data_IF_617284157177
#
_entry.id   IF_617284157177
#
_cell.length_a   1.000
_cell.length_b   1.000
_cell.length_c   1.000
_cell.angle_alpha   90.00
_cell.angle_beta   90.00
_cell.angle_gamma   90.00
#
_symmetry.space_group_name_H-M   'P 1'
#
loop_
_entity.id
_entity.type
_entity.pdbx_description
1 polymer ?
#
# COMPACT_ATOMS: atom_id res chain seq x y z
N UNK A 1 17.43 -37.98 1.13
CA UNK A 1 18.35 -37.22 2.87
C UNK A 1 17.91 -35.82 2.30
N UNK A 2 17.34 -35.37 2.58
CA UNK A 2 16.96 -33.44 2.55
C UNK A 2 17.65 -32.90 4.35
N UNK A 3 18.79 -32.47 4.25
CA UNK A 3 19.86 -32.65 5.13
C UNK A 3 18.48 -31.10 5.90
N UNK A 4 17.82 -31.74 6.59
CA UNK A 4 17.17 -30.45 7.81
C UNK A 4 18.55 -29.78 8.80
N UNK A 5 18.55 -28.65 8.55
CA UNK A 5 19.48 -27.81 9.22
C UNK A 5 19.44 -28.41 10.48
N UNK A 6 19.98 -28.47 11.10
CA UNK A 6 19.97 -29.20 12.57
C UNK A 6 21.64 -28.33 13.58
N UNK A 7 21.23 -26.83 12.76
CA UNK A 7 21.93 -25.96 13.84
C UNK A 7 21.10 -26.28 15.02
N UNK A 8 21.01 -26.50 16.21
CA UNK A 8 20.81 -25.46 17.26
C UNK A 8 20.96 -24.29 17.44
N UNK A 9 19.75 -23.50 16.97
CA UNK A 9 20.16 -22.05 17.03
C UNK A 9 20.04 -21.95 18.62
N UNK A 10 21.32 -21.27 18.91
CA UNK A 10 21.45 -21.03 20.61
C UNK A 10 20.97 -20.23 20.88
N UNK A 11 19.92 -19.96 21.47
CA UNK A 11 18.66 -18.99 22.05
C UNK A 11 19.20 -17.93 23.01
N UNK A 12 20.19 -18.69 23.83
CA UNK A 12 20.86 -17.71 24.43
C UNK A 12 21.60 -16.54 24.40
N UNK A 13 21.86 -16.44 22.81
CA UNK A 13 21.98 -14.66 21.95
C UNK A 13 20.66 -14.00 21.56
N UNK A 14 19.87 -14.51 21.91
CA UNK A 14 18.33 -13.89 20.63
C UNK A 14 18.04 -12.72 21.80
N UNK A 15 18.41 -11.28 21.24
CA UNK A 15 17.82 -10.38 21.45
C UNK A 15 17.63 -9.67 20.42
N UNK A 16 16.99 -8.52 20.37
CA UNK A 16 16.47 -7.57 19.56
C UNK A 16 15.10 -6.58 20.03
N UNK A 17 14.36 -5.94 19.32
CA UNK A 17 13.64 -5.06 19.44
C UNK A 17 12.92 -5.28 17.99
N UNK A 18 11.20 -5.21 18.00
CA UNK A 18 10.69 -4.87 17.20
C UNK A 18 9.54 -3.55 17.56
N UNK A 19 8.92 -3.21 16.36
CA UNK A 19 8.45 -1.90 16.66
C UNK A 19 7.81 -1.69 15.39
N UNK A 20 6.55 -1.19 15.16
CA UNK A 20 5.78 -0.72 14.63
C UNK A 20 5.98 0.56 13.76
N UNK A 21 5.26 0.62 12.56
CA UNK A 21 6.00 2.22 11.99
C UNK A 21 5.01 3.11 12.70
N UNK A 22 5.49 4.08 13.59
CA UNK A 22 5.04 5.11 14.34
C UNK A 22 3.85 6.17 13.48
N UNK A 23 3.98 5.94 12.31
CA UNK A 23 2.82 6.63 11.11
C UNK A 23 1.51 5.95 11.11
N UNK A 24 1.43 5.04 11.57
CA UNK A 24 0.46 3.83 11.13
C UNK A 24 -0.89 4.62 12.32
N UNK A 25 -1.94 5.23 11.90
CA UNK A 25 -2.73 5.58 12.64
C UNK A 25 -4.40 4.48 13.15
N UNK A 26 -4.29 3.72 11.93
CA UNK A 26 -5.42 3.12 12.05
C UNK A 26 -5.00 1.87 10.51
N UNK A 27 -5.55 0.63 11.01
CA UNK A 27 -6.25 -0.38 9.89
C UNK A 27 -8.03 -0.16 10.33
N UNK A 28 -8.34 -0.32 8.70
CA UNK A 28 -9.90 -0.65 9.50
C UNK A 28 -10.07 -1.68 8.26
N UNK A 29 -11.06 -2.50 8.34
CA UNK A 29 -11.49 -3.52 7.50
C UNK A 29 -12.81 -3.89 7.24
N UNK A 30 -13.15 -5.06 6.55
CA UNK A 30 -14.37 -5.75 6.26
C UNK A 30 -15.45 -4.89 4.69
N UNK A 31 -16.27 -5.29 4.93
CA UNK A 31 -17.15 -5.11 3.56
C UNK A 31 -18.19 -3.21 4.05
N UNK A 32 -17.63 -2.74 2.79
CA UNK A 32 -18.27 -1.73 3.10
C UNK A 32 -17.45 -0.69 4.01
N UNK A 33 -15.95 -1.20 4.50
CA UNK A 33 -15.55 -0.36 5.83
C UNK A 33 -14.86 1.10 5.06
N UNK A 34 -14.86 1.15 3.75
CA UNK A 34 -14.22 2.36 3.21
C UNK A 34 -15.51 3.87 3.82
N UNK A 35 -16.35 3.76 3.94
CA UNK A 35 -17.63 4.33 4.06
C UNK A 35 -17.24 5.06 5.45
N UNK A 36 -16.90 4.72 6.62
CA UNK A 36 -16.68 5.20 7.83
C UNK A 36 -15.30 5.24 8.04
N UNK A 37 -14.49 4.28 7.58
CA UNK A 37 -13.12 4.41 7.67
C UNK A 37 -12.37 5.71 7.24
N UNK A 38 -12.97 6.26 6.06
CA UNK A 38 -11.88 7.27 5.49
C UNK A 38 -12.42 8.37 6.04
N UNK A 39 -13.30 8.59 6.54
CA UNK A 39 -13.54 10.21 7.50
C UNK A 39 -12.78 10.05 8.97
N UNK A 40 -12.74 8.57 9.40
CA UNK A 40 -12.07 8.97 10.71
C UNK A 40 -10.97 8.80 10.48
N UNK A 41 -10.12 8.24 9.50
CA UNK A 41 -8.80 8.50 9.14
C UNK A 41 -8.44 10.05 8.79
N UNK A 42 -8.93 10.38 7.80
CA UNK A 42 -9.20 11.78 8.06
C UNK A 42 -9.47 12.87 9.09
N UNK A 43 -10.26 13.11 10.06
CA UNK A 43 -9.91 13.13 11.33
C UNK A 43 -8.53 12.84 12.17
N UNK A 44 -8.10 11.29 12.23
CA UNK A 44 -6.76 11.36 12.69
C UNK A 44 -5.71 12.00 12.46
N UNK A 45 -5.61 12.03 11.06
CA UNK A 45 -4.23 12.53 10.37
C UNK A 45 -4.57 14.27 10.27
N UNK A 46 -5.78 14.96 10.47
CA UNK A 46 -5.57 16.21 9.89
C UNK A 46 -5.84 16.41 8.80
N UNK A 47 -5.75 15.83 7.97
CA UNK A 47 -6.34 15.63 6.82
C UNK A 47 -7.25 16.49 6.00
N UNK A 48 -7.15 17.47 5.38
CA UNK A 48 -8.31 18.36 4.82
C UNK A 48 -8.84 18.33 3.16
N UNK A 49 -7.67 17.85 2.19
CA UNK A 49 -7.95 18.00 0.88
C UNK A 49 -6.96 16.70 0.15
N UNK A 50 -7.80 15.42 -0.67
CA UNK A 50 -7.09 14.13 -0.68
C UNK A 50 -6.58 14.41 -2.38
N UNK A 51 -5.69 13.98 -2.69
CA UNK A 51 -5.86 13.45 -4.18
C UNK A 51 -5.91 12.10 -4.18
N UNK A 52 -6.55 11.64 -4.43
CA UNK A 52 -7.02 9.80 -4.97
C UNK A 52 -6.15 9.79 -6.41
N UNK A 53 -5.15 8.89 -6.04
CA UNK A 53 -4.49 8.24 -6.70
C UNK A 53 -4.23 6.80 -7.02
N UNK A 54 -4.94 6.08 -8.14
CA UNK A 54 -5.08 4.59 -8.89
C UNK A 54 -4.64 4.47 -10.12
N UNK A 55 -4.62 3.43 -10.49
CA UNK A 55 -4.34 2.49 -12.11
C UNK A 55 -5.49 2.83 -12.99
N UNK A 56 -5.21 3.44 -14.09
CA UNK A 56 -6.46 3.34 -15.30
C UNK A 56 -7.11 2.49 -15.06
N UNK A 57 -6.88 1.32 -15.26
CA UNK A 57 -7.70 0.16 -15.42
C UNK A 57 -8.52 -0.06 -14.18
N UNK A 58 -8.54 0.49 -13.45
CA UNK A 58 -9.48 0.47 -12.05
C UNK A 58 -10.33 1.54 -12.18
N UNK A 59 -9.98 3.04 -12.41
CA UNK A 59 -10.02 3.84 -13.21
C UNK A 59 -11.68 4.01 -14.14
N UNK A 60 -10.98 3.04 -15.17
CA UNK A 60 -11.69 2.84 -16.77
C UNK A 60 -12.84 1.88 -16.66
N UNK A 61 -12.45 0.70 -15.80
CA UNK A 61 -13.30 -0.42 -16.33
C UNK A 61 -13.98 -1.03 -14.85
N UNK A 62 -14.29 0.23 -14.01
CA UNK A 62 -15.06 -0.68 -12.86
C UNK A 62 -15.48 1.27 -11.96
N UNK A 63 -16.61 0.94 -10.84
CA UNK A 63 -17.25 1.73 -10.20
C UNK A 63 -16.92 1.99 -9.05
N UNK A 64 -15.22 1.45 -8.79
CA UNK A 64 -14.74 1.46 -7.38
C UNK A 64 -14.45 2.93 -7.06
N UNK A 65 -13.45 3.49 -8.07
CA UNK A 65 -12.97 4.53 -7.76
C UNK A 65 -13.91 5.96 -7.72
N UNK A 66 -15.30 5.73 -8.71
CA UNK A 66 -16.26 6.31 -8.12
C UNK A 66 -17.27 6.59 -6.69
N UNK A 67 -17.04 5.16 -6.39
CA UNK A 67 -17.89 5.18 -5.29
C UNK A 67 -16.38 5.93 -3.75
N UNK A 68 -15.31 5.59 -3.60
CA UNK A 68 -14.15 6.58 -2.89
C UNK A 68 -14.30 8.12 -3.30
N UNK A 69 -14.02 8.86 -4.78
CA UNK A 69 -14.79 9.68 -4.81
C UNK A 69 -16.12 10.21 -4.67
N UNK A 70 -17.52 9.80 -4.49
CA UNK A 70 -18.33 10.18 -3.94
C UNK A 70 -18.12 10.44 -2.57
N UNK A 71 -17.80 9.21 -1.79
CA UNK A 71 -16.98 9.91 -0.15
C UNK A 71 -16.20 11.19 0.13
N UNK A 72 -15.45 10.91 -0.77
CA UNK A 72 -14.30 12.32 -0.70
C UNK A 72 -15.33 13.65 -0.70
N UNK A 73 -15.72 13.45 -1.86
CA UNK A 73 -16.78 14.85 -2.35
C UNK A 73 -17.47 15.01 -1.07
N UNK A 74 -18.75 14.00 -0.38
CA UNK A 74 -19.41 14.34 0.77
C UNK A 74 -18.72 14.96 1.74
N UNK A 75 -17.55 14.18 1.98
CA UNK A 75 -16.14 15.19 2.81
C UNK A 75 -16.19 16.38 2.44
N UNK A 76 -16.14 16.74 1.59
CA UNK A 76 -15.82 18.22 0.99
C UNK A 76 -14.09 18.11 0.95
N UNK A 77 -14.05 17.19 0.63
CA UNK A 77 -12.29 16.57 1.00
C UNK A 77 -11.49 16.38 -0.89
N UNK A 78 -12.36 16.11 -1.51
CA UNK A 78 -12.02 15.82 -3.22
C UNK A 78 -11.05 16.69 -3.32
N UNK A 79 -9.56 16.33 -3.79
CA UNK A 79 -8.86 17.52 -5.16
C UNK A 79 -8.69 17.04 -6.12
N UNK A 80 -8.92 15.54 -6.15
CA UNK A 80 -9.25 15.49 -7.78
C UNK A 80 -8.52 13.78 -8.02
N UNK A 81 -8.41 13.21 -9.24
CA UNK A 81 -8.35 11.50 -9.62
C UNK A 81 -7.25 11.73 -10.30
N UNK A 82 -5.71 10.81 -9.86
CA UNK A 82 -4.86 10.93 -10.72
C UNK A 82 -4.78 9.77 -10.84
N UNK A 83 -4.95 9.26 -12.15
CA UNK A 83 -4.68 7.85 -12.67
C UNK A 83 -3.68 7.44 -13.77
N UNK A 84 -3.38 8.52 -13.91
CA UNK A 84 -1.78 8.71 -15.53
C UNK A 84 -0.47 8.02 -15.26
N UNK A 85 -0.28 6.93 -14.39
CA UNK A 85 0.63 6.27 -13.86
C UNK A 85 0.89 5.59 -14.64
N UNK A 86 1.83 5.69 -15.50
CA UNK A 86 2.34 4.14 -16.63
C UNK A 86 2.99 3.04 -15.79
N UNK A 87 2.95 2.12 -16.12
CA UNK A 87 3.67 0.70 -15.89
C UNK A 87 5.22 1.36 -15.60
N UNK A 88 5.53 0.58 -13.84
CA UNK A 88 7.03 0.89 -13.67
C UNK A 88 6.78 2.54 -13.01
N UNK A 89 6.20 3.18 -12.87
CA UNK A 89 5.77 4.47 -12.25
C UNK A 89 7.02 5.70 -12.94
N UNK A 90 7.02 5.70 -14.37
CA UNK A 90 7.87 6.39 -14.71
C UNK A 90 8.06 7.71 -13.71
N UNK A 91 9.03 8.26 -13.83
CA UNK A 91 9.37 9.78 -13.12
C UNK A 91 8.25 11.07 -13.92
N UNK A 92 8.32 11.06 -14.93
CA UNK A 92 7.08 11.90 -15.55
C UNK A 92 5.61 11.70 -14.85
N UNK A 93 5.35 10.46 -14.66
CA UNK A 93 4.14 10.47 -14.45
C UNK A 93 4.34 10.46 -13.26
N UNK A 94 5.54 10.45 -11.99
CA UNK A 94 5.15 10.79 -11.00
C UNK A 94 5.05 12.57 -10.71
N UNK A 95 5.88 13.20 -11.34
CA UNK A 95 6.21 14.87 -11.42
C UNK A 95 4.37 15.59 -11.60
N UNK A 96 3.91 14.22 -12.97
CA UNK A 96 2.39 15.31 -13.29
C UNK A 96 1.79 15.11 -12.24
N UNK A 97 1.35 13.67 -11.43
CA UNK A 97 0.78 13.38 -9.61
C UNK A 97 1.37 14.76 -8.84
N UNK A 98 2.37 15.03 -8.67
CA UNK A 98 2.79 16.00 -7.46
C UNK A 98 2.34 17.31 -8.02
N UNK A 99 2.49 17.69 -9.16
CA UNK A 99 1.92 18.77 -10.02
C UNK A 99 0.12 19.12 -9.26
N UNK A 100 -0.41 18.07 -9.76
CA UNK A 100 -1.86 17.74 -9.37
C UNK A 100 -1.87 17.91 -8.07
N UNK A 101 -1.26 17.66 -7.23
CA UNK A 101 -1.47 16.84 -5.89
C UNK A 101 -1.16 18.86 -4.99
N UNK A 102 0.02 19.51 -5.78
CA UNK A 102 0.21 20.88 -5.12
C UNK A 102 -1.06 22.18 -5.58
N UNK A 103 -1.49 21.88 -6.97
CA UNK A 103 -2.04 22.84 -7.99
C UNK A 103 -3.64 22.84 -7.17
N UNK A 104 -4.00 21.98 -6.59
CA UNK A 104 -5.27 21.08 -6.04
C UNK A 104 -5.28 21.50 -4.35
N UNK A 105 -4.31 21.99 -3.88
CA UNK A 105 -3.83 22.37 -2.29
C UNK A 105 -3.85 21.07 -1.73
N UNK A 106 -3.74 19.79 -2.26
CA UNK A 106 -4.01 18.40 -1.67
C UNK A 106 -2.97 18.61 -0.44
N UNK A 107 -3.07 18.16 1.14
CA UNK A 107 -2.46 17.72 1.61
C UNK A 107 -2.84 16.17 2.44
N UNK A 108 -3.41 15.36 1.75
CA UNK A 108 -2.87 13.70 2.29
C UNK A 108 -3.45 12.75 0.95
N UNK A 109 -2.88 11.84 0.26
CA UNK A 109 -3.04 10.90 -0.93
C UNK A 109 -3.81 9.92 -0.60
N UNK A 110 -4.82 9.61 -1.22
CA UNK A 110 -6.05 8.66 -0.98
C UNK A 110 -5.38 7.36 -2.31
N UNK A 111 -4.80 6.47 -1.80
CA UNK A 111 -4.10 5.55 -2.83
C UNK A 111 -5.26 4.35 -2.82
N UNK A 112 -5.63 4.19 -4.29
CA UNK A 112 -6.93 3.08 -4.67
C UNK A 112 -6.57 2.24 -5.51
N UNK A 113 -6.02 0.91 -5.41
CA UNK A 113 -5.46 -0.30 -6.66
C UNK A 113 -5.02 -0.74 -6.13
N UNK A 114 -3.91 -1.56 -6.86
CA UNK A 114 -2.58 -2.42 -6.24
C UNK A 114 -1.95 -1.90 -5.80
N UNK A 115 -0.40 -2.79 -6.04
CA UNK A 115 0.89 -2.20 -5.33
C UNK A 115 1.71 -0.57 -6.19
N UNK A 116 1.20 -0.67 -7.27
CA UNK A 116 1.61 0.18 -8.16
C UNK A 116 0.99 1.92 -8.08
N UNK A 117 -0.66 1.98 -7.69
CA UNK A 117 -0.55 3.46 -7.48
C UNK A 117 -0.10 3.64 -5.55
N UNK A 118 -0.35 2.84 -4.85
CA UNK A 118 0.35 2.74 -3.25
C UNK A 118 2.07 3.32 -3.44
N UNK A 119 2.67 2.51 -4.60
CA UNK A 119 3.76 2.95 -4.50
C UNK A 119 4.28 4.56 -5.38
N UNK A 120 3.35 4.37 -6.46
CA UNK A 120 3.45 6.17 -6.79
C UNK A 120 3.08 7.29 -5.82
N UNK A 121 2.06 6.97 -4.87
CA UNK A 121 1.76 7.72 -4.25
C UNK A 121 2.46 8.32 -3.02
N UNK A 122 3.53 7.23 -2.55
CA UNK A 122 4.83 7.10 -2.05
C UNK A 122 5.81 7.92 -2.66
N UNK A 123 6.08 8.01 -4.05
CA UNK A 123 7.06 8.86 -4.65
C UNK A 123 6.41 9.92 -4.59
N UNK A 124 5.24 10.65 -5.31
CA UNK A 124 4.49 11.28 -5.18
C UNK A 124 5.39 12.68 -3.71
N UNK A 125 4.86 11.62 -2.91
CA UNK A 125 5.06 12.58 -1.63
C UNK A 125 6.73 12.30 -0.94
N UNK A 126 7.18 11.78 -1.82
CA UNK A 126 8.98 11.87 -1.60
C UNK A 126 9.37 12.85 -2.59
N UNK A 127 8.88 12.93 -3.57
CA UNK A 127 8.67 14.47 -4.44
C UNK A 127 8.47 15.61 -3.69
N UNK A 128 7.10 15.68 -3.39
CA UNK A 128 7.02 16.74 -2.84
C UNK A 128 7.91 17.40 -1.07
N UNK A 129 8.62 16.49 -0.61
CA UNK A 129 9.60 16.62 0.64
C UNK A 129 10.53 17.06 -0.30
N UNK A 130 11.40 15.99 -1.11
CA UNK A 130 12.59 16.50 -1.80
C UNK A 130 13.01 17.73 -2.54
N UNK A 131 11.73 18.10 -3.45
CA UNK A 131 12.14 19.31 -4.05
C UNK A 131 11.46 20.99 -3.38
N UNK A 132 10.31 20.11 -2.59
CA UNK A 132 9.64 21.48 -1.56
C UNK A 132 10.41 22.00 -0.51
N UNK A 133 11.21 21.20 0.29
CA UNK A 133 11.47 21.00 1.45
C UNK A 133 10.44 21.32 2.38
N UNK A 134 9.20 20.59 1.92
CA UNK A 134 7.98 20.54 3.15
C UNK A 134 8.24 18.92 3.47
N UNK A 135 7.25 19.07 4.57
CA UNK A 135 7.82 17.25 5.71
C UNK A 135 6.53 16.61 4.73
N UNK A 136 6.95 14.97 4.61
CA UNK A 136 6.48 13.97 3.98
C UNK A 136 4.75 13.78 4.50
N UNK A 137 4.19 14.05 3.60
CA UNK A 137 2.75 14.43 4.20
C UNK A 137 1.86 13.05 4.04
N UNK A 138 0.75 12.88 4.87
CA UNK A 138 0.30 10.90 5.56
C UNK A 138 0.03 10.63 3.53
N UNK A 139 -0.36 9.37 3.35
CA UNK A 139 -1.07 8.49 2.91
C UNK A 139 -2.46 7.65 3.40
N UNK A 140 -3.40 7.37 2.76
CA UNK A 140 -4.04 6.28 3.42
C UNK A 140 -4.25 5.83 2.34
N UNK A 141 -3.90 4.16 2.21
CA UNK A 141 -4.40 2.96 1.50
C UNK A 141 -5.35 2.26 1.06
N UNK A 142 -6.29 2.16 0.19
CA UNK A 142 -7.21 1.24 -0.38
C UNK A 142 -6.98 0.26 -1.19
N UNK A 143 -6.28 -1.03 -0.31
CA UNK A 143 -5.85 -2.22 -1.30
C UNK A 143 -6.65 -2.63 -2.04
N UNK A 144 -7.24 -2.96 -3.49
CA UNK A 144 -7.95 -3.74 -4.21
C UNK A 144 -7.35 -4.93 -4.59
N UNK A 145 -5.76 -5.46 -4.54
CA UNK A 145 -5.13 -6.70 -4.60
C UNK A 145 -4.14 -6.58 -3.70
N UNK A 146 -3.79 -8.11 -3.31
CA UNK A 146 -2.95 -8.53 -2.11
C UNK A 146 -1.35 -8.08 -2.50
N UNK A 147 -1.12 -7.39 -3.50
CA UNK A 147 0.45 -7.17 -3.23
C UNK A 147 1.09 -6.62 -1.59
N UNK A 148 0.74 -6.38 -0.80
CA UNK A 148 1.34 -5.83 0.77
C UNK A 148 2.28 -4.07 0.81
N UNK A 149 2.04 -3.62 -0.81
CA UNK A 149 2.59 -2.57 -0.58
C UNK A 149 2.14 -1.50 0.75
N UNK A 150 0.79 -1.49 0.59
CA UNK A 150 0.27 -0.65 1.93
C UNK A 150 0.80 -0.92 3.46
N UNK A 151 1.58 -2.04 3.31
CA UNK A 151 2.87 -2.09 4.87
C UNK A 151 3.97 -1.86 4.75
N UNK A 152 4.73 -1.23 3.26
CA UNK A 152 5.76 -1.18 3.04
C UNK A 152 6.10 0.42 3.45
N UNK A 153 7.84 0.42 3.05
CA UNK A 153 8.14 2.13 3.46
C UNK A 153 8.41 2.68 2.34
N UNK A 154 9.05 1.28 0.93
CA UNK A 154 9.13 2.20 0.23
C UNK A 154 8.63 2.00 -0.91
N UNK A 155 9.22 2.92 -2.58
CA UNK A 155 8.65 3.01 -3.61
C UNK A 155 9.84 2.56 -4.48
N UNK A 156 9.75 2.11 -6.10
CA UNK A 156 10.47 1.94 -7.30
C UNK A 156 9.47 2.77 -7.96
N UNK A 157 10.17 3.35 -8.34
CA UNK A 157 10.38 4.55 -10.15
C UNK A 157 11.01 4.01 -11.37
N UNK A 158 10.85 4.34 -12.23
CA UNK A 158 11.85 4.58 -13.67
C UNK A 158 12.22 6.13 -14.09
N UNK A 159 13.64 6.32 -13.74
CA UNK A 159 13.50 7.22 -14.06
C UNK A 159 14.19 8.15 -15.21
N UNK A 160 14.84 9.53 -15.53
CA UNK A 160 14.60 9.50 -17.08
C UNK A 160 15.92 9.03 -17.89
N UNK A 161 16.34 8.29 -17.62
CA UNK A 161 17.66 7.10 -18.11
C UNK A 161 16.82 6.10 -18.07
N UNK A 162 15.37 5.31 -18.31
CA UNK A 162 15.29 4.18 -17.64
C UNK A 162 15.65 3.43 -16.96
N UNK A 163 16.33 4.07 -15.89
CA UNK A 163 17.10 3.33 -14.71
C UNK A 163 15.95 2.67 -13.39
N UNK A 164 16.16 2.02 -12.97
CA UNK A 164 15.51 1.21 -11.66
C UNK A 164 15.90 1.88 -10.16
N UNK A 165 15.03 2.88 -9.82
CA UNK A 165 15.34 3.46 -8.82
C UNK A 165 14.06 3.15 -7.51
N UNK A 166 15.28 3.07 -5.94
CA UNK A 166 14.08 2.53 -5.35
C UNK A 166 14.26 3.84 -4.23
N UNK A 167 13.17 4.42 -3.67
CA UNK A 167 13.08 5.10 -2.53
C UNK A 167 12.52 4.54 -1.37
N UNK A 168 13.20 5.03 -0.37
CA UNK A 168 12.58 4.64 1.10
C UNK A 168 12.88 5.13 2.08
N UNK A 169 11.42 5.60 2.90
CA UNK A 169 12.29 6.34 4.23
C UNK A 169 10.20 6.09 5.24
N UNK A 170 10.73 5.89 6.55
CA UNK A 170 9.75 5.62 7.58
C UNK A 170 8.88 6.03 7.34
N UNK A 171 8.66 7.32 7.09
CA UNK A 171 7.31 8.22 6.97
C UNK A 171 6.54 7.94 5.39
N UNK A 172 6.90 7.57 4.77
CA UNK A 172 6.39 7.09 3.32
C UNK A 172 4.92 5.91 3.15
N UNK A 173 5.26 5.00 4.78
CA UNK A 173 4.12 3.77 4.84
C UNK A 173 2.75 4.76 5.14
N UNK A 174 2.08 4.20 4.44
CA UNK A 174 0.74 4.30 4.68
C UNK A 174 0.46 5.20 6.25
N UNK A 175 -0.48 6.19 5.85
CA UNK A 175 -0.48 6.39 7.77
C UNK A 175 -2.21 5.85 7.61
N UNK A 176 -2.94 5.35 7.20
CA UNK A 176 -4.28 4.45 7.19
C UNK A 176 -4.48 3.78 6.20
N UNK A 177 -4.34 2.22 6.56
CA UNK A 177 -4.88 1.47 5.78
C UNK A 177 -6.59 1.04 5.86
N UNK A 178 -7.45 1.10 4.54
CA UNK A 178 -8.28 0.31 4.44
C UNK A 178 -9.00 -0.88 3.92
N UNK A 179 -9.13 -2.21 4.37
CA UNK A 179 -8.88 -3.40 3.70
C UNK A 179 -10.85 -3.71 3.70
N UNK A 180 -10.94 -2.99 2.52
CA UNK A 180 -12.46 -3.46 2.19
C UNK A 180 -12.82 -4.30 1.36
N UNK A 181 -13.40 -5.38 1.67
CA UNK A 181 -13.32 -6.51 0.88
C UNK A 181 -14.95 -6.71 0.01
N UNK A 182 -15.48 -5.31 -0.72
CA UNK A 182 -16.15 -5.16 -1.30
C UNK A 182 -15.39 -4.62 -2.67
N UNK A 183 -14.62 -3.62 -2.36
CA UNK A 183 -13.74 -2.80 -3.39
C UNK A 183 -13.01 -4.14 -4.11
N UNK A 184 -12.25 -5.33 -3.92
CA UNK A 184 -11.70 -6.53 -4.42
C UNK A 184 -12.36 -7.20 -4.85
N UNK A 185 -13.79 -6.78 -4.62
CA UNK A 185 -14.56 -8.00 -6.10
C UNK A 185 -14.57 -7.33 -7.51
N UNK A 186 -14.03 -6.17 -7.79
CA UNK A 186 -13.72 -5.59 -9.31
C UNK A 186 -12.39 -6.10 -9.85
N UNK A 187 -11.83 -7.25 -8.80
CA UNK A 187 -10.09 -7.34 -9.46
C UNK A 187 -10.94 -8.19 -10.21
N UNK A 188 -9.89 -8.48 -11.18
CA UNK A 188 -9.94 -10.05 -11.85
C UNK A 188 -9.31 -10.68 -11.38
N UNK A 189 -10.47 -12.28 -11.80
CA UNK A 189 -9.72 -13.29 -10.82
C UNK A 189 -8.10 -13.58 -10.63
N UNK A 190 -7.49 -13.54 -12.29
CA UNK A 190 -6.32 -13.76 -12.64
C UNK A 190 -5.11 -12.72 -12.14
N UNK A 191 -5.46 -11.40 -11.92
CA UNK A 191 -4.93 -10.54 -11.44
C UNK A 191 -5.30 -10.74 -9.67
N UNK A 192 -6.18 -11.15 -9.05
CA UNK A 192 -6.15 -11.88 -7.73
C UNK A 192 -5.44 -12.54 -7.03
N UNK A 193 -5.38 -13.98 -8.16
CA UNK A 193 -4.21 -15.43 -8.20
C UNK A 193 -3.35 -14.92 -7.93
N UNK A 194 -2.70 -13.69 -9.32
CA UNK A 194 -1.09 -13.36 -9.47
C UNK A 194 -0.66 -12.54 -8.36
N UNK A 195 -1.18 -11.49 -7.93
CA UNK A 195 -1.11 -11.32 -6.18
C UNK A 195 -1.48 -12.26 -5.49
N UNK A 196 -1.77 -13.04 -4.86
CA UNK A 196 -2.19 -13.81 -3.67
C UNK A 196 -0.40 -14.89 -3.51
N UNK A 197 -0.29 -15.09 -4.94
CA UNK A 197 1.23 -15.98 -5.08
C UNK A 197 2.41 -15.19 -4.63
N UNK A 198 2.08 -13.52 -4.56
CA UNK A 198 2.82 -12.56 -4.88
C UNK A 198 3.04 -12.28 -2.82
N UNK A 199 1.92 -12.54 -2.02
CA UNK A 199 1.85 -12.31 -0.68
C UNK A 199 2.44 -13.95 -0.43
N UNK A 200 2.26 -15.40 -1.01
CA UNK A 200 2.84 -15.99 -0.68
C UNK A 200 4.52 -16.27 -0.34
N UNK A 201 4.79 -15.32 -1.73
CA UNK A 201 6.64 -14.96 -2.25
C UNK A 201 7.02 -14.91 -0.76
N UNK A 202 6.19 -13.42 -0.72
CA UNK A 202 6.92 -12.41 0.54
C UNK A 202 6.80 -13.36 1.88
N UNK A 203 6.02 -14.05 1.81
CA UNK A 203 5.66 -14.79 3.04
C UNK A 203 7.07 -15.55 3.22
N UNK A 204 7.26 -16.43 2.26
CA UNK A 204 8.48 -16.94 2.09
C UNK A 204 9.39 -16.79 2.52
N UNK A 205 9.54 -15.63 1.62
CA UNK A 205 11.00 -14.38 1.45
C UNK A 205 11.62 -14.24 2.73
N UNK A 206 10.45 -13.84 3.73
CA UNK A 206 10.45 -13.49 5.39
C UNK A 206 10.78 -14.72 5.98
N UNK A 207 10.75 -15.91 5.64
CA UNK A 207 10.85 -16.93 6.69
C UNK A 207 12.20 -17.50 6.25
N UNK A 208 12.66 -17.36 5.18
CA UNK A 208 14.27 -17.90 5.14
C UNK A 208 15.51 -16.26 5.33
N UNK A 209 14.69 -15.36 5.48
CA UNK A 209 15.64 -13.98 5.65
C UNK A 209 16.50 -14.44 7.10
N UNK A 210 17.73 -14.06 7.38
CA UNK A 210 18.13 -14.12 8.85
C UNK A 210 17.86 -13.59 9.23
N UNK A 211 17.56 -13.63 10.93
CA UNK A 211 17.15 -12.38 11.69
C UNK A 211 15.60 -12.01 11.80
N UNK A 212 14.96 -12.88 11.16
CA UNK A 212 13.49 -12.74 11.40
C UNK A 212 13.17 -12.20 12.74
N UNK A 213 12.50 -11.42 12.97
CA UNK A 213 11.81 -10.66 14.15
C UNK A 213 10.24 -12.32 14.59
N UNK A 214 10.66 -12.91 16.02
CA UNK A 214 8.93 -13.75 16.35
C UNK A 214 8.09 -13.16 15.61
N UNK A 215 7.44 -11.66 15.80
CA UNK A 215 6.26 -11.49 15.62
C UNK A 215 6.09 -11.43 14.34
N UNK A 216 6.92 -11.12 13.14
CA UNK A 216 6.79 -11.08 11.74
C UNK A 216 6.97 -13.16 11.44
N UNK A 217 7.37 -13.84 12.19
CA UNK A 217 7.57 -15.14 12.10
C UNK A 217 6.42 -15.66 12.02
N UNK A 218 5.36 -15.49 12.86
CA UNK A 218 4.08 -16.21 12.98
C UNK A 218 3.13 -15.15 12.37
N UNK A 219 3.61 -14.41 12.14
CA UNK A 219 2.60 -13.14 10.71
C UNK A 219 2.36 -14.49 9.11
N UNK A 220 4.03 -15.25 9.16
CA UNK A 220 4.23 -15.15 7.97
C UNK A 220 3.77 -16.60 7.78
N UNK A 221 3.76 -17.49 8.75
CA UNK A 221 2.47 -18.86 9.17
C UNK A 221 1.80 -18.58 8.71
N UNK A 222 0.84 -17.58 9.35
CA UNK A 222 -1.12 -17.62 9.87
C UNK A 222 -0.83 -17.21 8.21
N UNK A 223 0.13 -15.98 7.79
CA UNK A 223 -0.67 -15.81 5.77
C UNK A 223 -0.94 -16.93 4.92
N UNK A 224 0.27 -17.57 5.25
CA UNK A 224 0.45 -18.67 4.67
C UNK A 224 -0.53 -19.60 4.58
N UNK A 225 -1.12 -20.34 5.94
CA UNK A 225 -2.18 -20.96 5.99
C UNK A 225 -3.76 -20.47 5.65
N UNK A 226 -3.65 -19.02 5.74
CA UNK A 226 -5.18 -18.36 5.56
C UNK A 226 -5.19 -17.87 4.22
N UNK A 227 -4.05 -17.89 3.35
CA UNK A 227 -4.10 -17.74 1.93
C UNK A 227 -5.05 -18.98 1.29
N UNK A 228 -4.57 -20.39 1.60
CA UNK A 228 -4.73 -21.82 0.98
C UNK A 228 -6.23 -21.64 2.02
N UNK A 229 -6.31 -21.26 2.58
CA UNK A 229 -7.67 -21.86 3.59
C UNK A 229 -8.79 -21.23 2.83
N UNK A 230 -8.59 -20.00 2.61
CA UNK A 230 -9.92 -18.97 2.16
C UNK A 230 -9.73 -19.35 0.43
N UNK A 231 -8.99 -19.46 -0.09
CA UNK A 231 -8.18 -20.13 -1.44
C UNK A 231 -10.05 -21.36 -1.70
N UNK A 232 -9.41 -22.43 -1.11
CA UNK A 232 -10.40 -23.59 -1.14
C UNK A 232 -11.60 -23.77 -0.50
N UNK A 233 -12.17 -22.88 -0.33
CA UNK A 233 -13.35 -23.42 -0.36
C UNK A 233 -15.01 -22.73 -1.24
N UNK A 234 -13.82 -22.45 -2.08
CA UNK A 234 -15.10 -22.64 -3.29
C UNK A 234 -15.03 -23.25 -4.54
N UNK A 235 -14.05 -24.65 -4.27
CA UNK A 235 -14.04 -25.57 -5.21
C UNK A 235 -14.72 -26.88 -4.63
#
# INVERSE_FOLDING_TARGET
MSGLDTNQYDSSNLQGAYAWTDTLRGIHFGPGSTNKALAKLFEKLGGSKALLVTGKSLHDKTDVVKKVEAILKSMNAYGGTFYEIGEHSPIAGIRNGLKMFRENGCDIVVAVGGGSPVDASKAILYFNHKDHGVAILPQIAIPTTLSAAEYTIGAGYTDDEGQKVAVSDPRLAPAGIILDAELTLATPERLWLSTGIRALDHAVENLYRPLIPPPLKHLCYTAIVDLFSCSLRHG
#
